data_IF_861692881675
#
_entry.id   IF_861692881675
#
_cell.length_a   1.000
_cell.length_b   1.000
_cell.length_c   1.000
_cell.angle_alpha   90.00
_cell.angle_beta   90.00
_cell.angle_gamma   90.00
#
_symmetry.space_group_name_H-M   'P 1'
#
loop_
_entity.id
_entity.type
_entity.pdbx_description
1 polymer ?
#
# COMPACT_ATOMS: atom_id res chain seq x y z
N UNK A 1 12.66 -55.29 -2.39
CA UNK A 1 12.19 -53.60 -2.78
C UNK A 1 11.13 -52.94 -2.87
N UNK A 2 10.38 -52.53 -1.39
CA UNK A 2 9.26 -51.93 -1.25
C UNK A 2 9.39 -50.91 -0.69
N UNK A 3 10.59 -50.55 0.08
CA UNK A 3 11.21 -48.97 1.11
C UNK A 3 12.00 -47.91 0.38
N UNK A 4 12.15 -48.05 -0.72
CA UNK A 4 13.06 -46.95 -1.73
C UNK A 4 11.76 -45.75 -1.92
N UNK A 5 10.60 -46.64 -2.87
CA UNK A 5 9.96 -46.02 -3.47
C UNK A 5 9.22 -44.37 -2.39
N UNK A 6 8.47 -45.39 -1.06
CA UNK A 6 7.99 -44.29 -0.06
C UNK A 6 9.04 -43.37 -0.20
N UNK A 7 10.15 -43.43 0.42
CA UNK A 7 11.28 -42.56 0.87
C UNK A 7 11.36 -41.45 -0.11
N UNK A 8 11.15 -42.32 -1.66
CA UNK A 8 11.48 -41.05 -2.40
C UNK A 8 10.60 -39.72 -2.80
N UNK A 9 8.46 -40.63 -2.59
CA UNK A 9 7.50 -40.07 -2.69
C UNK A 9 7.41 -38.95 -1.20
N UNK A 10 8.00 -39.08 -0.25
CA UNK A 10 7.62 -38.01 0.66
C UNK A 10 8.45 -37.45 0.64
N UNK A 11 10.32 -37.43 0.06
CA UNK A 11 10.53 -36.40 -0.13
C UNK A 11 10.49 -35.44 -1.15
N UNK A 12 9.60 -35.82 -2.14
CA UNK A 12 9.10 -34.69 -3.47
C UNK A 12 7.90 -33.93 -2.49
N UNK A 13 7.26 -34.95 -2.06
CA UNK A 13 6.02 -34.29 -1.38
C UNK A 13 6.27 -33.08 -0.44
N UNK A 14 7.58 -33.07 0.43
CA UNK A 14 7.81 -32.12 1.21
C UNK A 14 8.47 -31.00 0.40
N UNK A 15 9.19 -31.28 -0.82
CA UNK A 15 10.02 -30.03 -1.78
C UNK A 15 8.66 -29.19 -2.23
N UNK A 16 7.59 -29.83 -2.68
CA UNK A 16 6.64 -29.26 -3.13
C UNK A 16 5.80 -28.67 -1.72
N UNK A 17 5.27 -28.88 -0.84
CA UNK A 17 4.78 -28.55 0.44
C UNK A 17 5.84 -26.93 0.90
N UNK A 18 6.87 -26.93 0.29
CA UNK A 18 7.66 -25.97 1.05
C UNK A 18 7.78 -24.98 -0.14
N UNK A 19 7.37 -25.69 -1.47
CA UNK A 19 7.23 -24.41 -2.32
C UNK A 19 5.93 -23.58 -2.35
N UNK A 20 4.97 -23.75 -1.97
CA UNK A 20 3.75 -23.25 -1.69
C UNK A 20 3.48 -22.04 -0.21
N UNK A 21 4.29 -21.75 0.43
CA UNK A 21 4.29 -20.98 1.79
C UNK A 21 4.75 -19.42 2.11
N UNK A 22 5.63 -19.14 0.98
CA UNK A 22 6.19 -17.57 0.91
C UNK A 22 5.74 -16.33 0.15
N UNK A 23 4.52 -16.32 0.43
CA UNK A 23 4.05 -14.97 -0.40
C UNK A 23 2.99 -13.92 0.72
N UNK A 24 3.97 -14.27 2.01
CA UNK A 24 3.54 -13.00 3.32
C UNK A 24 4.47 -11.93 3.19
N UNK A 25 3.36 -11.03 2.12
CA UNK A 25 3.92 -9.70 2.18
C UNK A 25 3.75 -9.06 3.23
N UNK A 26 4.87 -8.69 3.93
CA UNK A 26 4.89 -7.88 5.50
C UNK A 26 4.70 -6.43 5.36
N UNK A 27 3.71 -5.89 6.06
CA UNK A 27 3.26 -4.85 5.90
C UNK A 27 4.16 -3.67 6.47
N UNK A 28 4.66 -2.29 5.59
CA UNK A 28 5.39 -1.65 5.95
C UNK A 28 4.61 -0.72 6.82
N UNK A 29 5.62 -0.14 7.66
CA UNK A 29 4.36 0.87 7.98
C UNK A 29 5.65 2.19 8.47
N UNK A 30 5.39 3.45 8.05
CA UNK A 30 6.28 4.70 7.78
C UNK A 30 5.25 5.68 8.74
N UNK A 31 5.90 6.79 9.51
CA UNK A 31 5.39 7.42 10.17
C UNK A 31 6.01 9.04 9.41
N UNK A 32 5.44 9.88 9.41
CA UNK A 32 5.85 11.06 8.38
C UNK A 32 5.23 12.22 8.97
N UNK A 33 5.66 13.20 9.32
CA UNK A 33 5.52 15.11 9.41
C UNK A 33 5.88 15.98 7.82
N UNK A 34 4.67 16.99 7.83
CA UNK A 34 5.18 17.18 6.56
C UNK A 34 5.66 18.96 6.41
N UNK A 35 6.85 18.94 5.63
CA UNK A 35 7.26 20.13 5.76
C UNK A 35 6.83 21.16 4.48
N UNK A 36 6.16 20.52 3.50
CA UNK A 36 6.06 20.99 2.46
C UNK A 36 4.09 20.49 2.02
N UNK A 37 3.53 20.71 1.24
CA UNK A 37 2.31 20.30 0.74
C UNK A 37 2.35 19.66 -0.33
N UNK A 38 3.79 18.82 -0.57
CA UNK A 38 3.87 18.00 -1.90
C UNK A 38 4.66 17.44 -1.38
N UNK A 39 5.30 16.03 -1.60
CA UNK A 39 6.32 15.80 -1.70
C UNK A 39 6.54 14.06 -1.62
N UNK A 40 7.36 13.26 -1.09
CA UNK A 40 8.07 11.98 -1.01
C UNK A 40 7.67 11.90 0.83
N UNK A 41 6.96 10.62 1.03
CA UNK A 41 6.64 9.94 2.41
C UNK A 41 7.98 9.16 2.62
N UNK A 42 8.64 8.43 1.34
CA UNK A 42 9.55 7.11 1.18
C UNK A 42 9.48 7.12 -0.33
N UNK A 43 10.61 6.13 -0.72
CA UNK A 43 10.61 5.64 -1.99
C UNK A 43 9.21 5.23 -2.44
N UNK A 44 8.47 4.66 -1.97
CA UNK A 44 7.33 3.83 -2.59
C UNK A 44 5.88 4.58 -2.83
N UNK A 45 5.78 5.83 -1.37
CA UNK A 45 4.94 6.32 -1.08
C UNK A 45 4.96 8.33 -1.53
N UNK A 46 4.27 8.81 -2.42
CA UNK A 46 4.38 10.48 -2.41
C UNK A 46 3.32 10.89 -2.31
N UNK A 47 3.14 12.44 -2.45
CA UNK A 47 1.89 12.91 -1.68
C UNK A 47 1.85 14.10 -2.48
N UNK A 48 0.60 14.65 -2.83
CA UNK A 48 0.10 16.06 -3.11
C UNK A 48 -1.23 16.79 -2.77
N UNK A 49 -1.40 17.77 -2.42
CA UNK A 49 -1.85 18.53 -1.96
C UNK A 49 -2.74 19.43 -2.72
N UNK A 50 -4.26 19.38 -2.51
CA UNK A 50 -5.14 20.39 -3.57
C UNK A 50 -6.07 20.88 -2.64
N UNK A 51 -6.34 22.35 -3.56
CA UNK A 51 -7.07 23.43 -3.03
C UNK A 51 -8.89 23.38 -2.78
N UNK A 52 -9.08 21.96 -4.06
CA UNK A 52 -10.19 21.74 -4.09
C UNK A 52 -11.31 23.05 -4.39
N UNK A 53 -12.82 22.81 -3.74
CA UNK A 53 -13.43 24.23 -4.02
C UNK A 53 -13.15 25.24 -2.89
N UNK A 54 -11.88 24.62 -1.69
CA UNK A 54 -11.46 25.39 -0.56
C UNK A 54 -11.36 27.09 -1.18
N UNK A 55 -11.29 28.16 -0.60
CA UNK A 55 -11.38 29.51 -0.56
C UNK A 55 -9.75 29.48 -0.66
N UNK A 56 -9.09 28.92 -0.07
CA UNK A 56 -7.38 28.74 0.12
C UNK A 56 -6.60 27.60 -0.20
N UNK A 57 -5.83 27.71 -0.57
CA UNK A 57 -4.71 26.43 -0.67
C UNK A 57 -4.09 26.37 0.14
N UNK A 58 -4.18 24.80 0.07
CA UNK A 58 -3.29 23.41 1.24
C UNK A 58 -1.97 24.52 1.70
N UNK A 59 -1.82 24.84 2.98
CA UNK A 59 -0.30 25.31 3.54
C UNK A 59 0.24 24.53 4.45
N UNK A 60 1.78 24.46 4.74
CA UNK A 60 2.39 24.47 6.02
C UNK A 60 2.51 25.29 7.02
N UNK A 61 2.20 25.69 8.28
CA UNK A 61 1.93 26.16 9.40
C UNK A 61 2.08 25.45 10.50
N UNK A 62 3.48 26.15 11.36
CA UNK A 62 3.90 25.73 12.65
C UNK A 62 3.87 24.07 12.59
N UNK A 63 4.40 23.74 11.31
CA UNK A 63 4.58 21.83 11.01
C UNK A 63 3.46 21.68 11.07
N UNK A 64 2.15 22.12 10.62
CA UNK A 64 0.97 21.54 10.27
C UNK A 64 0.47 21.45 8.94
N UNK A 65 0.56 20.51 7.79
CA UNK A 65 -0.26 20.39 6.95
C UNK A 65 -1.63 20.69 7.46
N UNK A 66 -1.96 22.02 6.48
CA UNK A 66 -3.66 22.82 6.57
C UNK A 66 -4.07 22.20 5.48
N UNK A 67 -5.45 21.91 5.53
CA UNK A 67 -6.34 21.40 4.39
C UNK A 67 -7.48 22.19 4.76
N UNK A 68 -7.93 23.50 4.46
CA UNK A 68 -9.27 24.15 4.78
C UNK A 68 -10.42 23.82 4.08
N UNK A 69 -11.34 24.14 4.96
CA UNK A 69 -12.99 24.17 4.72
C UNK A 69 -13.42 24.31 3.06
N UNK A 70 -14.40 23.88 2.97
CA UNK A 70 -15.56 24.50 1.97
C UNK A 70 -16.51 24.30 2.02
N UNK A 71 -17.43 25.09 2.01
CA UNK A 71 -19.31 25.57 2.33
C UNK A 71 -19.91 24.06 1.65
N UNK A 72 -19.45 23.71 0.80
CA UNK A 72 -19.89 22.14 -0.27
C UNK A 72 -19.71 20.72 0.51
N UNK A 73 -18.70 21.49 1.43
CA UNK A 73 -17.45 20.09 2.04
C UNK A 73 -16.40 19.80 0.93
N UNK A 74 -16.31 20.08 -0.33
CA UNK A 74 -15.03 19.87 -1.08
C UNK A 74 -13.66 20.52 -0.42
N UNK A 75 -13.51 20.30 0.41
CA UNK A 75 -12.27 21.66 1.00
C UNK A 75 -10.78 20.89 0.53
N UNK A 76 -9.69 21.29 0.98
CA UNK A 76 -8.78 20.86 0.51
C UNK A 76 -8.45 19.16 0.81
N UNK A 77 -7.11 19.03 -0.02
CA UNK A 77 -6.76 17.44 0.19
C UNK A 77 -5.71 17.50 0.05
N UNK A 78 -5.30 16.20 0.68
CA UNK A 78 -4.07 15.45 0.01
C UNK A 78 -4.16 14.42 -0.59
N UNK A 79 -3.47 13.66 -1.66
CA UNK A 79 -3.39 12.58 -2.07
C UNK A 79 -2.40 11.92 -1.98
N UNK A 80 -2.55 10.32 -1.31
CA UNK A 80 -1.22 9.80 -1.25
C UNK A 80 -1.39 8.99 -2.52
N UNK A 81 -0.04 8.72 -3.06
CA UNK A 81 0.11 7.87 -4.84
C UNK A 81 1.23 7.09 -4.25
N UNK A 82 0.94 5.64 -4.15
CA UNK A 82 1.76 4.40 -4.15
C UNK A 82 2.40 4.51 -5.51
N UNK A 83 3.59 4.05 -5.41
CA UNK A 83 4.68 3.39 -6.24
C UNK A 83 5.27 2.16 -6.09
N UNK A 84 6.25 1.54 -6.95
CA UNK A 84 6.89 0.50 -7.26
C UNK A 84 5.76 -0.80 -6.70
N UNK A 85 4.47 -1.28 -6.96
CA UNK A 85 3.49 -1.70 -6.24
C UNK A 85 3.04 -1.81 -5.29
N UNK A 86 3.58 -0.60 -4.39
CA UNK A 86 3.17 -0.52 -3.01
C UNK A 86 1.39 0.00 -3.20
N UNK A 87 1.11 -0.86 -2.08
CA UNK A 87 -0.69 -0.98 -1.96
C UNK A 87 -0.78 -0.44 -0.26
N UNK A 88 -1.46 0.38 -0.29
CA UNK A 88 -1.32 1.43 1.10
C UNK A 88 -2.66 0.44 1.52
N UNK A 89 -2.91 -0.22 2.88
CA UNK A 89 -4.08 -0.99 3.55
C UNK A 89 -4.24 -0.04 4.84
N UNK A 90 -3.60 0.34 5.75
CA UNK A 90 -3.68 1.73 6.53
C UNK A 90 -3.39 3.11 6.51
N UNK A 91 -3.91 3.93 6.97
CA UNK A 91 -3.58 5.00 7.10
C UNK A 91 -3.95 5.73 8.54
N UNK A 92 -3.19 6.09 9.36
CA UNK A 92 -3.54 7.25 10.77
C UNK A 92 -3.43 8.36 10.36
N UNK A 93 -4.11 9.54 10.74
CA UNK A 93 -3.71 10.79 10.94
C UNK A 93 -3.63 11.23 12.06
N UNK A 94 -2.87 12.30 12.96
CA UNK A 94 -3.03 12.82 14.00
C UNK A 94 -3.23 14.15 13.24
N UNK A 95 -4.49 14.70 13.79
CA UNK A 95 -4.50 15.97 13.99
C UNK A 95 -4.95 17.07 15.05
N UNK A 96 -4.25 17.96 15.06
CA UNK A 96 -4.70 19.43 15.95
C UNK A 96 -5.98 19.80 15.84
N UNK A 97 -6.78 19.72 15.19
CA UNK A 97 -8.60 20.11 14.52
C UNK A 97 -8.91 18.78 14.06
N UNK A 98 -10.69 18.66 14.65
CA UNK A 98 -11.31 17.36 14.22
C UNK A 98 -12.52 18.03 13.18
N UNK A 99 -11.93 17.91 12.04
CA UNK A 99 -13.35 18.35 11.49
C UNK A 99 -13.88 16.73 10.65
N UNK A 100 -15.00 16.94 10.00
CA UNK A 100 -15.21 15.85 9.02
C UNK A 100 -13.93 15.55 7.94
N UNK A 101 -13.69 14.10 7.97
CA UNK A 101 -12.93 13.97 6.83
C UNK A 101 -13.08 12.78 5.99
N UNK A 102 -13.31 12.82 4.57
CA UNK A 102 -14.24 12.15 3.66
C UNK A 102 -12.81 11.55 2.99
N UNK A 103 -12.31 10.42 2.25
CA UNK A 103 -11.22 9.90 1.97
C UNK A 103 -11.72 8.93 0.50
N UNK A 104 -11.03 8.96 -0.37
CA UNK A 104 -11.40 8.15 -1.51
C UNK A 104 -10.16 6.92 -2.09
N UNK A 105 -10.66 5.91 -2.68
CA UNK A 105 -9.59 4.75 -3.03
C UNK A 105 -9.82 4.86 -4.26
N UNK A 106 -8.56 5.23 -5.20
CA UNK A 106 -8.48 4.73 -6.44
C UNK A 106 -9.27 5.61 -7.57
N UNK A 107 -9.67 6.23 -6.90
CA UNK A 107 -11.26 7.06 -7.29
C UNK A 107 -12.40 6.65 -7.79
N UNK A 108 -12.59 6.06 -6.56
CA UNK A 108 -14.08 5.60 -6.05
C UNK A 108 -14.99 6.37 -5.35
N UNK A 109 -15.78 5.85 -4.99
CA UNK A 109 -16.87 6.78 -3.93
C UNK A 109 -16.00 7.35 -3.03
N UNK A 110 -16.93 8.28 -1.80
CA UNK A 110 -16.35 9.35 -1.17
C UNK A 110 -16.80 8.32 0.05
N UNK A 111 -15.77 7.90 0.99
CA UNK A 111 -16.09 7.10 2.54
C UNK A 111 -15.50 8.16 3.60
N UNK A 112 -16.03 7.70 4.59
CA UNK A 112 -16.10 8.80 5.55
C UNK A 112 -14.92 8.07 6.97
N UNK A 113 -13.45 8.84 7.38
CA UNK A 113 -12.47 8.27 7.71
C UNK A 113 -13.34 8.16 9.57
N UNK A 114 -13.01 6.81 9.70
CA UNK A 114 -13.14 6.47 11.27
C UNK A 114 -12.61 7.62 12.64
N UNK A 115 -12.68 8.07 13.23
CA UNK A 115 -11.78 9.15 14.03
C UNK A 115 -12.13 8.56 15.49
N UNK A 116 -11.34 8.87 16.28
CA UNK A 116 -11.29 8.63 18.19
C UNK A 116 -10.32 9.44 18.68
N UNK A 117 -10.74 10.70 19.41
CA UNK A 117 -9.52 11.54 19.92
C UNK A 117 -9.50 12.58 18.41
N UNK A 118 -8.04 12.77 18.62
CA UNK A 118 -7.13 14.00 17.60
C UNK A 118 -6.91 12.51 16.06
N UNK A 119 -7.67 11.51 16.17
CA UNK A 119 -6.84 10.50 15.67
C UNK A 119 -7.98 10.15 14.28
N UNK A 120 -7.76 10.29 13.04
CA UNK A 120 -8.37 9.51 12.44
C UNK A 120 -7.58 8.42 11.18
N UNK A 121 -8.52 7.04 11.45
CA UNK A 121 -8.16 5.99 11.15
C UNK A 121 -9.04 5.20 9.75
N UNK A 122 -8.40 4.98 8.48
CA UNK A 122 -8.38 3.98 7.27
C UNK A 122 -8.07 2.90 7.40
N UNK A 123 -8.29 1.80 7.13
CA UNK A 123 -8.06 0.75 7.17
C UNK A 123 -8.80 -0.50 6.92
N UNK A 124 -8.32 -1.14 6.47
CA UNK A 124 -8.96 -2.22 5.56
C UNK A 124 -9.48 -2.39 3.98
N UNK A 125 -8.29 -1.33 3.66
CA UNK A 125 -8.70 -0.68 2.39
C UNK A 125 -7.18 -1.26 1.08
N UNK A 126 -7.66 -1.10 -0.04
CA UNK A 126 -6.53 -1.44 -1.07
C UNK A 126 -6.35 -0.53 -2.22
N UNK A 127 -5.48 0.62 -1.76
CA UNK A 127 -5.04 1.67 -2.56
C UNK A 127 -4.03 1.80 -3.28
N UNK A 128 -3.65 1.10 -4.69
CA UNK A 128 -2.55 0.31 -5.29
C UNK A 128 -2.47 1.82 -6.14
N UNK A 129 -3.60 2.91 -6.33
CA UNK A 129 -2.97 4.02 -7.43
C UNK A 129 -3.30 5.22 -6.41
N UNK A 130 -4.09 5.49 -5.76
CA UNK A 130 -4.54 6.58 -4.75
C UNK A 130 -5.28 6.75 -3.39
N UNK A 131 -4.87 7.01 -2.88
CA UNK A 131 -5.66 7.25 -1.62
C UNK A 131 -5.89 8.95 -1.21
N UNK A 132 -6.98 9.59 -1.69
CA UNK A 132 -7.12 10.96 -1.41
C UNK A 132 -8.11 10.95 -0.40
N UNK A 133 -7.74 12.67 0.66
CA UNK A 133 -7.86 12.19 2.09
C UNK A 133 -8.36 13.58 1.95
N UNK A 134 -9.61 14.18 2.30
CA UNK A 134 -10.38 15.49 1.76
C UNK A 134 -10.69 16.12 3.21
N UNK A 135 -10.86 17.10 3.64
CA UNK A 135 -11.71 18.46 4.93
C UNK A 135 -12.94 18.22 4.13
N UNK A 136 -13.83 17.55 4.67
CA UNK A 136 -15.04 17.20 4.43
C UNK A 136 -16.26 18.47 5.13
N UNK A 137 -15.77 19.06 6.33
CA UNK A 137 -16.44 20.38 7.10
C UNK A 137 -17.40 20.81 5.72
N UNK A 138 -18.27 21.47 6.23
CA UNK A 138 -18.79 22.60 5.52
C UNK A 138 -18.78 23.91 6.33
N UNK A 139 -18.25 24.15 7.78
CA UNK A 139 -18.07 24.87 8.50
C UNK A 139 -16.49 25.31 8.83
N UNK A 140 -16.21 26.65 9.09
CA UNK A 140 -14.86 27.38 8.72
C UNK A 140 -13.61 26.73 9.94
N UNK A 141 -13.55 25.45 9.83
CA UNK A 141 -13.01 24.11 10.44
C UNK A 141 -11.88 23.75 9.29
N UNK A 142 -10.71 23.83 9.54
CA UNK A 142 -9.33 23.42 9.06
C UNK A 142 -9.13 22.51 9.38
N UNK A 143 -8.50 20.97 8.83
CA UNK A 143 -7.98 19.58 9.12
C UNK A 143 -6.39 20.22 8.99
N UNK A 144 -6.12 19.98 10.41
CA UNK A 144 -4.45 20.14 10.38
C UNK A 144 -3.81 18.80 11.08
N UNK A 145 -2.96 18.48 10.13
CA UNK A 145 -2.38 17.19 9.96
C UNK A 145 -1.03 17.74 10.93
N UNK A 146 -0.80 17.18 12.24
CA UNK A 146 0.42 16.82 12.69
C UNK A 146 1.56 15.98 12.09
N UNK A 147 0.74 14.55 11.55
CA UNK A 147 1.63 13.55 11.55
C UNK A 147 0.36 12.35 11.04
N UNK A 148 0.75 11.59 9.71
CA UNK A 148 0.79 10.15 8.99
C UNK A 148 1.44 8.92 9.48
N UNK A 149 0.89 7.84 9.61
CA UNK A 149 1.51 6.96 9.63
C UNK A 149 0.83 6.04 8.74
N UNK A 150 1.49 5.59 7.84
CA UNK A 150 0.99 4.63 6.53
C UNK A 150 1.24 3.45 6.64
N UNK A 151 0.70 2.50 6.67
CA UNK A 151 0.87 0.96 6.46
C UNK A 151 0.69 0.76 5.05
N UNK A 152 1.59 -0.20 4.52
CA UNK A 152 1.35 -0.54 2.98
C UNK A 152 2.48 -1.23 2.69
N UNK A 153 1.80 -2.61 1.74
CA UNK A 153 2.49 -3.77 1.35
C UNK A 153 3.19 -3.77 0.05
N UNK A 154 3.92 -4.44 -0.40
CA UNK A 154 4.66 -4.69 -1.81
C UNK A 154 4.48 -6.09 -1.71
N UNK A 155 3.32 -6.43 -2.75
CA UNK A 155 3.37 -7.71 -2.88
C UNK A 155 4.47 -8.47 -3.58
N UNK A 156 5.01 -9.68 -2.98
CA UNK A 156 6.25 -10.82 -3.37
C UNK A 156 5.72 -11.01 -4.79
N UNK A 157 6.56 -10.98 -5.99
CA UNK A 157 6.05 -11.50 -7.14
C UNK A 157 6.49 -13.31 -7.19
N UNK A 158 6.11 -14.03 -6.86
CA UNK A 158 6.86 -15.53 -6.88
C UNK A 158 7.53 -15.78 -8.18
N UNK A 159 8.73 -16.27 -8.20
CA UNK A 159 9.71 -16.51 -8.87
C UNK A 159 9.37 -17.70 -9.93
N UNK A 160 9.18 -17.49 -11.36
CA UNK A 160 8.50 -18.55 -12.04
C UNK A 160 8.71 -19.84 -12.29
N UNK A 161 7.70 -20.68 -11.66
CA UNK A 161 7.91 -22.07 -11.62
C UNK A 161 8.15 -22.61 -12.73
N UNK A 162 9.39 -23.42 -12.96
CA UNK A 162 9.89 -24.24 -13.84
C UNK A 162 9.13 -25.58 -13.48
N UNK A 163 8.07 -25.77 -13.66
CA UNK A 163 8.13 -26.72 -13.93
C UNK A 163 8.52 -28.23 -15.40
N UNK A 164 9.78 -29.09 -14.59
CA UNK A 164 10.61 -29.95 -15.50
C UNK A 164 9.35 -30.66 -16.85
N UNK A 165 9.55 -30.41 -18.22
CA UNK A 165 9.18 -31.29 -19.16
C UNK A 165 9.20 -32.80 -18.84
N UNK A 166 8.14 -33.50 -18.77
CA UNK A 166 8.33 -35.13 -18.79
C UNK A 166 9.73 -35.65 -19.59
N UNK A 167 10.41 -35.93 -19.10
CA UNK A 167 11.55 -36.82 -20.15
C UNK A 167 11.28 -38.17 -20.25
N UNK A 168 10.94 -37.94 -21.88
CA UNK A 168 10.74 -39.57 -22.15
C UNK A 168 12.33 -39.74 -22.70
N UNK A 169 12.80 -40.42 -22.13
CA UNK A 169 14.50 -41.19 -22.33
C UNK A 169 14.26 -42.28 -22.88
N UNK A 170 15.29 -42.65 -24.10
CA UNK A 170 14.97 -43.77 -24.36
C UNK A 170 16.48 -44.43 -23.76
N UNK A 171 16.71 -45.23 -23.65
CA UNK A 171 18.16 -45.85 -22.63
C UNK A 171 19.37 -45.77 -23.72
N UNK A 172 20.28 -45.12 -23.64
CA UNK A 172 22.03 -44.84 -24.46
C UNK A 172 22.47 -43.45 -24.95
N UNK A 173 21.57 -42.26 -24.58
CA UNK A 173 21.45 -41.00 -24.81
C UNK A 173 22.18 -40.03 -24.08
N UNK A 174 23.83 -39.74 -24.18
CA UNK A 174 24.31 -38.57 -23.00
C UNK A 174 23.75 -37.31 -23.55
N UNK A 175 23.14 -36.56 -22.75
CA UNK A 175 22.82 -35.30 -22.56
C UNK A 175 23.58 -34.20 -22.26
N UNK A 176 24.36 -33.44 -22.98
CA UNK A 176 24.54 -31.92 -22.55
C UNK A 176 23.71 -30.66 -22.38
N UNK A 177 22.64 -30.17 -21.53
CA UNK A 177 21.73 -29.23 -21.61
C UNK A 177 22.50 -28.19 -21.03
N UNK A 178 22.85 -26.93 -21.39
CA UNK A 178 23.45 -25.98 -21.34
C UNK A 178 22.51 -25.17 -20.38
N UNK A 179 22.56 -24.97 -19.47
CA UNK A 179 21.52 -23.84 -18.45
C UNK A 179 22.08 -22.48 -18.87
N UNK A 180 21.98 -21.76 -20.00
CA UNK A 180 22.36 -20.08 -20.50
C UNK A 180 21.28 -19.87 -19.36
N UNK A 181 22.16 -18.98 -18.46
CA UNK A 181 21.81 -18.19 -17.36
C UNK A 181 22.32 -16.45 -17.80
N UNK A 182 20.81 -15.89 -17.96
CA UNK A 182 20.73 -13.99 -18.36
C UNK A 182 21.96 -13.71 -17.59
#
# INVERSE_FOLDING_TARGET
MKNTLHFTFLRTLIVLAFGLFFNVAWGQTVNHTFSDTNGTIDDNISYTSQQNSSGTSPAINSGQLRLYYASSGNGGSITLSPSGGAIITQVKITAATTPTVKYNINGLGDLTASRSGSVYTISGISAETSLRIRNANTTNTQLRIESIEITYTIPVVAPPVVTPEAFVGTYNTSFSHLISTF
#
